data_IF_042367403204
#
_entry.id   IF_042367403204
#
_cell.length_a   1.000
_cell.length_b   1.000
_cell.length_c   1.000
_cell.angle_alpha   90.00
_cell.angle_beta   90.00
_cell.angle_gamma   90.00
#
_symmetry.space_group_name_H-M   'P 1'
#
loop_
_entity.id
_entity.type
_entity.pdbx_description
1 polymer ?
#
# COMPACT_ATOMS: atom_id res chain seq x y z
N UNK A 1 20.50 62.99 50.50
CA UNK A 1 19.83 63.23 49.07
C UNK A 1 20.40 62.22 48.41
N UNK A 2 21.92 61.70 47.95
CA UNK A 2 22.21 61.61 47.06
C UNK A 2 22.50 59.93 46.84
N UNK A 3 22.14 59.40 48.23
CA UNK A 3 22.40 58.02 48.36
C UNK A 3 20.63 57.17 48.13
N UNK A 4 19.50 57.89 48.29
CA UNK A 4 18.34 57.78 47.88
C UNK A 4 18.19 57.45 46.90
N UNK A 5 18.32 58.54 45.41
CA UNK A 5 18.38 58.64 43.98
C UNK A 5 19.39 57.32 43.68
N UNK A 6 20.57 57.01 44.42
CA UNK A 6 21.10 55.70 43.87
C UNK A 6 20.30 54.48 43.98
N UNK A 7 19.94 54.20 45.13
CA UNK A 7 19.06 53.01 45.46
C UNK A 7 17.82 53.12 44.15
N UNK A 8 17.52 54.04 43.75
CA UNK A 8 15.93 54.36 42.76
C UNK A 8 16.71 53.57 41.23
N UNK A 9 17.86 54.15 41.13
CA UNK A 9 18.18 54.10 40.05
C UNK A 9 18.67 52.88 39.61
N UNK A 10 19.08 51.68 40.63
CA UNK A 10 19.63 50.64 40.50
C UNK A 10 18.81 49.76 40.28
N UNK A 11 17.48 49.94 41.07
CA UNK A 11 16.07 49.57 41.05
C UNK A 11 15.28 49.15 39.84
N UNK A 12 15.50 50.25 39.24
CA UNK A 12 15.12 50.67 37.72
C UNK A 12 16.05 50.04 36.85
N UNK A 13 17.21 49.37 37.01
CA UNK A 13 18.29 48.80 36.08
C UNK A 13 18.12 47.34 36.78
N UNK A 14 17.57 47.22 37.50
CA UNK A 14 17.62 45.55 38.05
C UNK A 14 16.17 45.08 36.83
N UNK A 15 15.09 46.10 37.50
CA UNK A 15 14.01 46.28 36.65
C UNK A 15 13.91 45.53 35.03
N UNK A 16 14.50 46.94 34.36
CA UNK A 16 14.73 46.94 32.96
C UNK A 16 15.49 45.29 32.72
N UNK A 17 16.75 44.80 33.36
CA UNK A 17 17.29 43.69 32.81
C UNK A 17 16.32 42.70 32.94
N UNK A 18 15.60 42.41 34.30
CA UNK A 18 14.51 41.48 34.18
C UNK A 18 13.65 41.22 33.03
N UNK A 19 13.05 42.40 33.16
CA UNK A 19 11.70 42.74 31.63
C UNK A 19 12.42 41.75 30.32
N UNK A 20 13.87 42.80 30.41
CA UNK A 20 14.93 42.27 29.03
C UNK A 20 14.62 40.49 28.73
N UNK A 21 15.02 40.10 29.66
CA UNK A 21 15.32 38.81 29.94
C UNK A 21 14.24 37.74 30.09
N UNK A 22 13.10 38.00 30.35
CA UNK A 22 11.93 37.70 30.04
C UNK A 22 11.53 37.92 29.05
N UNK A 23 11.62 39.01 28.36
CA UNK A 23 11.07 38.77 27.10
C UNK A 23 11.79 38.05 26.05
N UNK A 24 13.18 37.99 25.96
CA UNK A 24 14.16 37.45 25.12
C UNK A 24 13.66 35.52 25.35
N UNK A 25 13.12 35.48 25.97
CA UNK A 25 12.69 34.27 26.87
C UNK A 25 11.41 33.51 26.03
N UNK A 26 10.42 34.50 26.29
CA UNK A 26 9.24 34.57 25.68
C UNK A 26 9.23 34.66 24.09
N UNK A 27 10.03 35.36 23.74
CA UNK A 27 10.28 35.53 22.17
C UNK A 27 10.35 33.94 21.27
N UNK A 28 11.77 33.77 22.11
CA UNK A 28 12.35 32.19 21.91
C UNK A 28 11.23 31.31 21.50
N UNK A 29 10.60 30.99 22.97
CA UNK A 29 9.47 30.43 23.19
C UNK A 29 8.61 30.02 21.69
N UNK A 30 8.01 31.36 21.41
CA UNK A 30 7.17 31.35 20.68
C UNK A 30 7.60 30.85 19.28
N UNK A 31 9.04 31.13 19.01
CA UNK A 31 9.40 31.38 17.74
C UNK A 31 9.64 29.05 17.66
N UNK A 32 9.93 28.73 18.77
CA UNK A 32 10.50 27.38 18.99
C UNK A 32 9.31 26.40 18.90
N UNK A 33 7.91 26.67 19.64
CA UNK A 33 7.04 26.06 19.61
C UNK A 33 6.05 25.61 18.03
N UNK A 34 5.88 27.02 17.17
CA UNK A 34 5.76 26.53 15.47
C UNK A 34 6.64 25.85 14.96
N UNK A 35 7.93 25.65 15.12
CA UNK A 35 8.90 24.73 14.13
C UNK A 35 8.93 23.32 14.65
N UNK A 36 9.16 23.51 16.13
CA UNK A 36 8.56 21.75 16.77
C UNK A 36 7.33 20.95 16.40
N UNK A 37 6.23 21.98 16.23
CA UNK A 37 5.28 21.24 15.78
C UNK A 37 5.05 21.03 13.90
N UNK A 38 5.72 21.99 13.45
CA UNK A 38 5.79 21.25 11.89
C UNK A 38 7.32 20.61 11.80
N UNK A 39 7.82 20.03 12.55
CA UNK A 39 8.81 19.19 12.84
C UNK A 39 8.08 17.80 13.12
N UNK A 40 6.99 17.86 14.05
CA UNK A 40 6.21 16.61 14.65
C UNK A 40 5.19 16.30 13.61
N UNK A 41 4.87 16.97 12.83
CA UNK A 41 3.68 16.87 11.63
C UNK A 41 4.54 15.73 10.55
N UNK A 42 5.63 16.41 10.20
CA UNK A 42 6.90 16.00 9.25
C UNK A 42 7.31 14.72 9.78
N UNK A 43 7.64 14.41 10.44
CA UNK A 43 7.90 12.88 11.30
C UNK A 43 6.58 12.37 11.32
N UNK A 44 5.20 12.67 11.37
CA UNK A 44 4.00 11.67 11.46
C UNK A 44 3.66 11.35 9.54
N UNK A 45 3.73 12.23 9.07
CA UNK A 45 3.88 12.01 8.05
C UNK A 45 4.59 11.01 6.92
N UNK A 46 5.98 11.12 7.53
CA UNK A 46 6.91 9.81 7.02
C UNK A 46 6.74 8.83 7.53
N UNK A 47 6.39 8.50 8.99
CA UNK A 47 6.23 6.87 9.52
C UNK A 47 4.85 6.50 8.99
N UNK A 48 3.60 7.38 8.14
CA UNK A 48 2.81 6.74 8.19
C UNK A 48 3.20 6.24 6.36
N UNK A 49 3.70 6.95 5.85
CA UNK A 49 3.85 6.83 4.28
C UNK A 49 4.91 5.47 3.88
N UNK A 50 5.60 5.02 5.44
CA UNK A 50 6.09 3.62 5.43
C UNK A 50 5.44 2.60 6.04
N UNK A 51 4.03 3.17 6.47
CA UNK A 51 2.92 1.97 6.41
C UNK A 51 1.74 1.79 5.43
N UNK A 52 2.47 2.27 4.51
CA UNK A 52 1.31 2.09 2.98
C UNK A 52 2.14 1.43 2.50
N UNK A 53 0.99 -0.07 2.70
CA UNK A 53 1.64 -1.77 2.14
C UNK A 53 2.58 -2.54 3.37
N UNK A 54 1.83 -3.55 3.82
CA UNK A 54 2.91 -4.22 4.63
C UNK A 54 3.64 -5.23 3.59
N UNK A 55 4.67 -5.49 4.28
CA UNK A 55 6.13 -6.21 3.35
C UNK A 55 6.13 -7.80 2.99
N UNK A 56 4.55 -8.22 3.27
CA UNK A 56 4.08 -9.69 2.65
C UNK A 56 2.99 -9.18 1.60
N UNK A 57 2.91 -7.89 1.85
CA UNK A 57 1.87 -7.67 0.35
C UNK A 57 3.24 -7.12 -0.72
N UNK A 58 3.08 -8.07 -1.75
CA UNK A 58 4.04 -7.93 -2.82
C UNK A 58 4.09 -7.01 -3.40
N UNK A 59 5.54 -6.54 -4.15
CA UNK A 59 4.92 -4.90 -5.11
C UNK A 59 4.30 -5.15 -6.31
N UNK A 60 3.94 -6.33 -6.82
CA UNK A 60 3.01 -6.57 -7.58
C UNK A 60 1.46 -6.25 -7.66
N UNK A 61 0.70 -6.08 -8.45
CA UNK A 61 -0.86 -6.10 -8.88
C UNK A 61 -1.53 -7.24 -8.39
N UNK A 62 -2.68 -7.11 -7.22
CA UNK A 62 -3.06 -8.39 -6.79
C UNK A 62 -3.95 -8.84 -7.86
N UNK A 63 -3.48 -10.16 -8.08
CA UNK A 63 -4.51 -10.92 -9.07
C UNK A 63 -4.14 -12.03 -10.32
N UNK A 64 -2.66 -11.23 -10.74
CA UNK A 64 -1.91 -12.34 -11.34
C UNK A 64 -0.47 -12.55 -11.57
N UNK A 65 -0.07 -13.82 -11.52
CA UNK A 65 1.13 -14.09 -11.49
C UNK A 65 1.81 -13.93 -12.68
N UNK A 66 3.62 -13.60 -12.57
CA UNK A 66 4.24 -13.80 -13.30
C UNK A 66 4.10 -15.12 -14.03
N UNK A 67 3.70 -15.13 -15.62
CA UNK A 67 3.70 -16.51 -16.20
C UNK A 67 5.14 -16.46 -16.93
N UNK A 68 6.12 -17.00 -16.55
CA UNK A 68 7.33 -17.60 -17.32
C UNK A 68 7.29 -18.00 -18.33
N UNK A 69 6.83 -17.51 -19.70
CA UNK A 69 6.89 -17.66 -20.64
C UNK A 69 8.11 -18.40 -21.59
N UNK A 70 8.09 -20.15 -20.88
CA UNK A 70 9.14 -21.14 -21.86
C UNK A 70 8.67 -21.02 -22.97
N UNK A 71 8.28 -19.95 -23.87
CA UNK A 71 7.92 -20.59 -24.95
C UNK A 71 9.10 -21.25 -25.94
N UNK A 72 10.13 -21.64 -25.59
CA UNK A 72 10.95 -21.86 -26.53
C UNK A 72 10.92 -23.75 -26.13
N UNK A 73 10.50 -24.51 -25.23
CA UNK A 73 9.97 -25.87 -25.42
C UNK A 73 8.60 -26.15 -24.97
N UNK A 74 7.75 -25.46 -25.60
CA UNK A 74 6.68 -25.85 -25.15
C UNK A 74 5.86 -26.46 -26.33
N UNK A 75 6.23 -25.99 -27.53
CA UNK A 75 6.01 -26.52 -28.86
C UNK A 75 6.64 -28.05 -29.63
N UNK A 76 7.39 -28.25 -28.80
CA UNK A 76 8.05 -29.79 -28.60
C UNK A 76 7.21 -31.08 -29.01
N UNK A 77 6.09 -31.15 -28.43
CA UNK A 77 5.35 -32.69 -27.90
C UNK A 77 4.25 -32.27 -28.25
N UNK A 78 4.03 -31.67 -29.27
CA UNK A 78 2.37 -31.85 -30.34
C UNK A 78 1.64 -31.12 -29.23
N UNK A 79 1.84 -30.21 -28.47
CA UNK A 79 0.59 -30.02 -27.63
C UNK A 79 -0.38 -28.41 -28.14
N UNK A 80 -0.18 -28.71 -29.44
CA UNK A 80 -1.04 -27.76 -30.01
C UNK A 80 -2.66 -28.47 -30.33
N UNK A 81 -2.71 -29.40 -29.37
CA UNK A 81 -4.29 -29.92 -28.97
C UNK A 81 -4.91 -29.36 -28.24
N UNK A 82 -5.66 -28.17 -28.21
CA UNK A 82 -6.41 -27.60 -27.19
C UNK A 82 -6.92 -28.21 -25.93
N UNK A 83 -6.26 -28.61 -24.97
CA UNK A 83 -6.84 -29.52 -23.59
C UNK A 83 -6.69 -27.98 -22.25
N UNK A 84 -7.49 -29.13 -21.42
CA UNK A 84 -7.12 -28.04 -19.98
C UNK A 84 -5.69 -27.59 -19.60
N UNK A 85 -5.90 -27.03 -19.07
CA UNK A 85 -4.33 -26.05 -18.63
C UNK A 85 -3.58 -26.98 -17.71
N UNK A 86 -5.00 -27.24 -16.97
CA UNK A 86 -4.77 -28.21 -15.35
C UNK A 86 -3.41 -29.23 -15.67
N UNK A 87 -3.60 -29.83 -17.21
CA UNK A 87 -2.92 -30.83 -17.40
C UNK A 87 -1.61 -30.42 -17.59
N UNK A 88 -1.31 -29.18 -17.87
CA UNK A 88 0.17 -28.71 -17.82
C UNK A 88 0.79 -28.67 -19.18
N UNK A 89 0.01 -29.13 -20.56
CA UNK A 89 0.48 -30.22 -21.76
C UNK A 89 0.74 -31.55 -21.61
N UNK A 90 0.59 -32.24 -20.54
CA UNK A 90 0.64 -33.71 -20.32
C UNK A 90 -0.44 -34.79 -20.90
N UNK A 91 -0.50 -35.23 -22.04
CA UNK A 91 -1.11 -36.02 -23.01
C UNK A 91 -0.85 -37.19 -22.75
N UNK A 92 -0.26 -37.62 -21.46
CA UNK A 92 -0.78 -39.20 -21.45
C UNK A 92 -1.66 -39.02 -19.92
N UNK A 93 -1.74 -38.56 -19.43
CA UNK A 93 -2.71 -37.97 -18.08
C UNK A 93 -4.04 -37.52 -19.01
N UNK A 94 -4.37 -36.86 -19.94
CA UNK A 94 -5.56 -36.57 -20.93
C UNK A 94 -5.25 -38.19 -21.53
N UNK A 95 -5.32 -38.93 -21.70
CA UNK A 95 -5.11 -40.23 -22.38
C UNK A 95 -5.72 -40.98 -21.84
N UNK A 96 -4.97 -40.98 -20.38
CA UNK A 96 -5.83 -42.06 -19.34
C UNK A 96 -7.44 -41.30 -18.82
N UNK A 97 -7.41 -39.84 -18.79
CA UNK A 97 -8.34 -39.73 -18.38
C UNK A 97 -9.66 -40.04 -19.06
N UNK A 98 -9.26 -39.69 -20.63
CA UNK A 98 -10.48 -40.40 -21.41
C UNK A 98 -10.83 -41.90 -21.27
N UNK A 99 -10.03 -42.86 -21.21
CA UNK A 99 -10.34 -43.88 -21.20
C UNK A 99 -10.82 -44.17 -20.03
N UNK A 100 -10.83 -43.07 -18.12
CA UNK A 100 -11.78 -43.62 -17.29
C UNK A 100 -13.10 -43.43 -18.31
N UNK A 101 -13.94 -44.51 -16.92
CA UNK A 101 -15.82 -44.01 -17.18
C UNK A 101 -16.10 -42.80 -16.55
N UNK A 102 -17.06 -41.43 -17.18
CA UNK A 102 -16.87 -40.20 -16.68
C UNK A 102 -17.78 -39.86 -15.54
N UNK A 103 -18.18 -40.96 -14.19
CA UNK A 103 -18.18 -40.64 -12.94
C UNK A 103 -16.91 -40.48 -11.75
N UNK A 104 -15.86 -41.62 -13.06
CA UNK A 104 -14.72 -41.59 -12.58
C UNK A 104 -13.45 -40.32 -12.81
N UNK A 105 -14.17 -39.87 -13.62
CA UNK A 105 -13.00 -38.37 -14.34
C UNK A 105 -13.04 -37.34 -13.30
N UNK A 106 -12.13 -36.68 -13.08
CA UNK A 106 -11.95 -35.66 -11.69
C UNK A 106 -12.66 -34.40 -12.89
N UNK A 107 -13.44 -33.78 -11.80
CA UNK A 107 -14.65 -32.71 -12.16
C UNK A 107 -13.89 -31.13 -12.86
N UNK A 108 -12.05 -31.07 -12.89
CA UNK A 108 -11.81 -30.08 -13.39
C UNK A 108 -11.42 -30.59 -14.76
N UNK A 109 -11.43 -31.60 -15.52
CA UNK A 109 -11.55 -32.63 -16.43
C UNK A 109 -12.91 -32.14 -17.59
N UNK A 110 -14.05 -32.67 -16.66
CA UNK A 110 -14.73 -32.18 -17.39
C UNK A 110 -15.24 -30.78 -17.63
N UNK A 111 -15.22 -30.06 -16.64
CA UNK A 111 -16.19 -28.96 -16.91
C UNK A 111 -14.47 -27.85 -17.62
N UNK A 112 -13.42 -28.37 -18.18
CA UNK A 112 -11.92 -27.36 -18.44
C UNK A 112 -12.69 -26.46 -19.28
N UNK A 113 -13.82 -26.54 -20.26
CA UNK A 113 -14.18 -25.98 -21.33
C UNK A 113 -14.48 -24.55 -20.67
N UNK A 114 -15.66 -24.71 -19.51
CA UNK A 114 -16.10 -23.77 -19.12
C UNK A 114 -15.32 -22.74 -18.06
N UNK A 115 -14.21 -23.18 -17.47
CA UNK A 115 -13.08 -23.09 -16.64
C UNK A 115 -12.45 -21.95 -17.59
N UNK A 116 -11.97 -22.72 -18.94
CA UNK A 116 -11.76 -21.54 -20.00
C UNK A 116 -12.30 -20.62 -20.73
N UNK A 117 -13.24 -20.63 -20.80
CA UNK A 117 -14.39 -19.56 -21.07
C UNK A 117 -14.13 -18.45 -19.83
N UNK A 118 -14.19 -19.00 -18.88
CA UNK A 118 -14.66 -18.33 -17.31
C UNK A 118 -12.67 -17.09 -17.68
N UNK A 119 -12.19 -18.13 -17.41
CA UNK A 119 -10.78 -17.48 -17.97
C UNK A 119 -10.59 -16.17 -18.97
N UNK A 120 -11.37 -16.58 -19.87
CA UNK A 120 -11.13 -15.61 -21.04
C UNK A 120 -12.22 -13.93 -21.26
N UNK A 121 -13.21 -14.63 -20.23
CA UNK A 121 -14.30 -13.87 -19.65
C UNK A 121 -14.71 -13.79 -17.98
N UNK A 122 -14.29 -13.22 -17.24
CA UNK A 122 -14.11 -13.46 -15.86
C UNK A 122 -15.62 -12.57 -15.80
N UNK A 123 -16.51 -13.29 -14.59
CA UNK A 123 -17.55 -12.54 -14.30
C UNK A 123 -17.40 -11.49 -13.61
N UNK A 124 -17.45 -10.44 -14.05
CA UNK A 124 -17.48 -8.92 -13.47
C UNK A 124 -18.65 -8.92 -12.64
N UNK A 125 -18.80 -8.48 -11.60
CA UNK A 125 -20.02 -7.88 -10.64
C UNK A 125 -20.34 -6.30 -10.73
N UNK A 126 -21.31 -5.86 -11.10
CA UNK A 126 -21.04 -3.83 -10.75
C UNK A 126 -21.17 -3.55 -9.56
N UNK A 127 -19.76 -3.02 -9.53
CA UNK A 127 -19.88 -2.37 -8.08
C UNK A 127 -21.17 -1.36 -7.60
N UNK A 128 -21.36 -2.09 -6.11
CA UNK A 128 -22.80 -0.29 -5.69
C UNK A 128 -21.95 0.43 -6.18
N UNK A 129 -23.05 1.55 -6.42
CA UNK A 129 -22.17 2.89 -7.19
C UNK A 129 -22.43 4.02 -6.00
N UNK A 130 -21.40 4.60 -6.00
CA UNK A 130 -21.27 5.69 -4.34
C UNK A 130 -22.18 6.53 -4.59
N UNK A 131 -23.24 6.50 -3.76
CA UNK A 131 -24.24 7.15 -3.24
C UNK A 131 -23.81 9.17 -2.66
N UNK A 132 -22.05 9.44 -2.48
CA UNK A 132 -21.69 10.40 -1.82
C UNK A 132 -20.62 11.35 -3.15
N UNK A 133 -20.97 10.70 -3.88
CA UNK A 133 -20.19 11.01 -5.75
C UNK A 133 -21.02 12.25 -6.30
N UNK A 134 -22.29 12.33 -6.08
CA UNK A 134 -23.42 13.02 -6.99
C UNK A 134 -24.08 13.74 -5.59
N UNK A 135 -23.31 14.60 -5.27
CA UNK A 135 -24.18 15.76 -4.11
C UNK A 135 -23.83 17.10 -4.66
N UNK A 136 -24.78 17.65 -5.80
CA UNK A 136 -24.65 19.22 -6.16
C UNK A 136 -24.32 20.16 -5.19
#
# INVERSE_FOLDING_TARGET
>A
VAVKNRRRYLHNVAISKKKRIATFWTKNIKVMMPAVKIFIFLMAALITSKAQRPFYAGLRPIGFPEIETNDVLLNRFGEDVPGPIEAKGDGNLINRLNKMPIDKRPFWFLNWQAYDDLRKNPQTWPLKPNTFINRN
#
